data_IF_322681954243
#
_entry.id   IF_322681954243
#
_cell.length_a   1.000
_cell.length_b   1.000
_cell.length_c   1.000
_cell.angle_alpha   90.00
_cell.angle_beta   90.00
_cell.angle_gamma   90.00
#
_symmetry.space_group_name_H-M   'P 1'
#
loop_
_entity.id
_entity.type
_entity.pdbx_description
1 polymer ?
#
# COMPACT_ATOMS: atom_id res chain seq x y z
N UNK A 1 -5.71 3.60 -4.33
CA UNK A 1 -5.10 5.21 -5.06
C UNK A 1 -6.06 5.39 -4.17
N UNK A 2 -6.12 6.60 -3.67
CA UNK A 2 -7.05 7.79 -2.77
C UNK A 2 -7.90 8.25 -3.76
N UNK A 3 -8.99 8.51 -2.89
CA UNK A 3 -10.08 8.69 -3.62
C UNK A 3 -10.79 7.50 -4.72
N UNK A 4 -10.52 6.61 -5.22
CA UNK A 4 -10.47 5.68 -6.18
C UNK A 4 -10.56 4.54 -6.09
N UNK A 5 -9.98 3.69 -5.29
CA UNK A 5 -9.81 2.22 -4.39
C UNK A 5 -10.76 2.17 -3.32
N UNK A 6 -11.93 2.26 -3.79
CA UNK A 6 -13.15 1.62 -2.64
C UNK A 6 -13.80 0.38 -3.19
N UNK A 7 -14.56 -0.25 -2.47
CA UNK A 7 -15.22 -1.39 -2.11
C UNK A 7 -16.10 -1.49 -3.49
N UNK A 8 -16.85 -0.65 -3.69
CA UNK A 8 -17.20 -0.97 -5.16
C UNK A 8 -16.09 -0.73 -6.75
N UNK A 9 -15.28 -0.08 -6.20
CA UNK A 9 -13.96 -0.36 -7.56
C UNK A 9 -13.30 -1.91 -7.16
N UNK A 10 -12.97 -1.90 -5.87
CA UNK A 10 -12.76 -3.53 -5.85
C UNK A 10 -13.76 -4.35 -5.91
N UNK A 11 -15.21 -4.58 -6.15
CA UNK A 11 -15.85 -5.51 -6.65
C UNK A 11 -15.59 -5.72 -8.10
N UNK A 12 -15.02 -4.68 -8.70
CA UNK A 12 -14.81 -4.70 -10.24
C UNK A 12 -13.74 -5.79 -10.66
N UNK A 13 -12.99 -5.67 -9.91
CA UNK A 13 -11.46 -6.80 -9.62
C UNK A 13 -11.43 -7.98 -8.92
N UNK A 14 -12.67 -8.28 -8.41
CA UNK A 14 -12.88 -9.99 -7.97
C UNK A 14 -12.94 -11.05 -9.06
N UNK A 15 -13.17 -10.48 -9.96
CA UNK A 15 -13.69 -12.04 -11.32
C UNK A 15 -12.25 -11.41 -11.99
N UNK A 16 -10.94 -10.99 -11.81
CA UNK A 16 -10.01 -10.44 -12.68
C UNK A 16 -8.88 -11.42 -12.10
N UNK A 17 -8.80 -12.41 -11.15
CA UNK A 17 -7.71 -13.10 -10.65
C UNK A 17 -6.72 -12.59 -10.00
N UNK A 18 -7.41 -11.61 -8.97
CA UNK A 18 -6.50 -10.87 -8.37
C UNK A 18 -6.46 -11.92 -6.82
N UNK A 19 -5.30 -12.15 -6.30
CA UNK A 19 -5.50 -12.86 -4.75
C UNK A 19 -5.41 -11.91 -3.63
N UNK A 20 -5.14 -10.43 -3.51
CA UNK A 20 -5.14 -9.68 -3.28
C UNK A 20 -5.70 -8.21 -3.08
N UNK A 21 -6.58 -7.52 -3.11
CA UNK A 21 -7.26 -6.43 -3.44
C UNK A 21 -7.31 -5.42 -2.15
N UNK A 22 -6.41 -4.33 -2.34
CA UNK A 22 -5.76 -3.12 -1.40
C UNK A 22 -7.22 -2.33 -1.59
N UNK A 23 -7.80 -1.37 -0.77
CA UNK A 23 -8.77 -0.48 -0.56
C UNK A 23 -8.00 0.97 0.07
N UNK A 24 -7.94 1.68 -0.44
CA UNK A 24 -7.31 3.02 -0.20
C UNK A 24 -6.68 3.65 -0.99
N UNK A 25 -5.81 4.88 -0.01
CA UNK A 25 -5.23 5.27 0.89
C UNK A 25 -6.06 5.77 1.49
N UNK A 26 -6.46 5.64 2.56
CA UNK A 26 -7.22 6.04 3.54
C UNK A 26 -6.44 7.11 4.35
N UNK A 27 -7.15 8.22 5.17
CA UNK A 27 -6.09 9.17 6.09
C UNK A 27 -6.98 8.95 7.71
N UNK A 28 -6.15 7.70 8.18
CA UNK A 28 -6.48 7.70 9.32
C UNK A 28 -6.45 8.34 10.77
N UNK A 29 -5.75 9.31 11.15
CA UNK A 29 -5.77 10.03 11.95
C UNK A 29 -6.05 11.82 11.89
N UNK A 30 -5.80 12.23 12.80
CA UNK A 30 -6.64 13.84 12.46
C UNK A 30 -5.15 14.76 11.93
N UNK A 31 -4.01 14.37 11.85
CA UNK A 31 -3.18 14.56 11.19
C UNK A 31 -3.58 14.56 9.79
N UNK A 32 -3.43 13.14 9.44
CA UNK A 32 -3.57 12.72 7.86
C UNK A 32 -4.75 13.70 7.03
N UNK A 33 -5.93 13.27 8.15
CA UNK A 33 -7.58 13.87 7.58
C UNK A 33 -7.38 15.36 7.10
N UNK A 34 -6.55 16.23 8.06
CA UNK A 34 -6.39 17.69 7.92
C UNK A 34 -5.64 17.89 6.81
N UNK A 35 -4.54 16.99 6.53
CA UNK A 35 -3.65 17.03 5.02
C UNK A 35 -4.68 17.17 4.21
N UNK A 36 -5.19 15.56 4.39
CA UNK A 36 -6.41 15.25 2.83
C UNK A 36 -7.10 16.29 2.75
N UNK A 37 -7.80 17.15 3.64
CA UNK A 37 -8.69 18.72 3.23
C UNK A 37 -7.78 19.25 2.68
N UNK A 38 -6.53 19.60 2.57
CA UNK A 38 -6.12 20.55 1.60
C UNK A 38 -5.80 20.07 0.61
N UNK A 39 -5.03 19.00 0.71
CA UNK A 39 -5.21 18.24 -0.81
C UNK A 39 -6.43 17.87 -1.29
N UNK A 40 -8.16 18.07 -0.80
CA UNK A 40 -9.02 17.92 -1.06
C UNK A 40 -9.29 19.77 -2.15
N UNK A 41 -9.17 20.56 -1.36
CA UNK A 41 -9.14 22.21 -1.92
C UNK A 41 -8.10 22.49 -3.18
N UNK A 42 -7.32 21.59 -3.21
CA UNK A 42 -6.40 21.78 -4.25
C UNK A 42 -7.17 21.02 -5.75
N UNK A 43 -8.13 20.35 -5.44
CA UNK A 43 -8.88 19.57 -6.60
C UNK A 43 -8.57 17.94 -6.81
N UNK A 44 -7.15 17.87 -5.76
CA UNK A 44 -7.21 16.24 -5.72
C UNK A 44 -8.39 15.42 -5.78
N UNK A 45 -8.40 14.39 -5.64
CA UNK A 45 -9.36 13.32 -5.29
C UNK A 45 -8.66 12.34 -4.38
N UNK A 46 -9.65 12.82 -3.58
CA UNK A 46 -9.11 12.02 -1.63
C UNK A 46 -10.53 10.96 -1.09
N UNK A 47 -10.50 10.48 -0.47
CA UNK A 47 -11.33 10.01 0.71
C UNK A 47 -11.28 10.94 1.89
N UNK A 48 -12.72 11.53 1.80
CA UNK A 48 -13.43 12.53 3.25
C UNK A 48 -13.92 11.37 4.28
N UNK A 49 -13.30 11.41 5.02
CA UNK A 49 -14.10 10.58 5.91
C UNK A 49 -13.59 10.97 7.60
N UNK A 50 -14.32 11.49 8.55
CA UNK A 50 -13.78 11.70 9.76
C UNK A 50 -13.76 10.33 10.72
N UNK A 51 -12.78 10.65 11.43
CA UNK A 51 -11.87 9.75 11.83
C UNK A 51 -12.82 8.91 13.06
N UNK A 52 -14.02 8.99 13.13
CA UNK A 52 -15.01 8.73 14.15
C UNK A 52 -15.72 7.39 13.34
N UNK A 53 -15.94 8.01 11.77
CA UNK A 53 -16.55 6.95 11.01
C UNK A 53 -16.20 5.98 10.01
N UNK A 54 -14.31 6.15 10.51
CA UNK A 54 -13.26 5.23 9.49
C UNK A 54 -13.47 4.06 9.82
N UNK A 55 -13.61 3.74 11.04
CA UNK A 55 -13.89 1.90 11.34
C UNK A 55 -14.94 1.45 10.69
N UNK A 56 -15.96 1.94 10.43
CA UNK A 56 -17.53 1.79 10.21
C UNK A 56 -17.17 1.96 8.69
N UNK A 57 -17.12 2.90 7.85
CA UNK A 57 -16.99 2.66 6.39
C UNK A 57 -15.85 1.75 5.98
N UNK A 58 -14.60 1.90 6.54
CA UNK A 58 -14.12 0.55 6.46
C UNK A 58 -14.47 -1.15 5.99
N UNK A 59 -15.60 -1.24 7.50
CA UNK A 59 -15.64 -2.17 7.33
C UNK A 59 -16.71 -2.60 6.75
N UNK A 60 -17.84 -1.67 6.13
CA UNK A 60 -18.89 -1.62 5.04
C UNK A 60 -18.05 -1.91 3.50
N UNK A 61 -16.85 -1.17 3.26
CA UNK A 61 -16.08 -1.31 2.13
C UNK A 61 -15.33 -2.88 2.06
N UNK A 62 -14.81 -3.60 3.08
CA UNK A 62 -14.22 -4.79 3.49
C UNK A 62 -15.51 -5.86 3.21
N UNK A 63 -16.62 -5.61 4.08
CA UNK A 63 -18.02 -6.57 3.91
C UNK A 63 -18.67 -6.84 2.35
N UNK A 64 -18.22 -5.63 1.62
CA UNK A 64 -18.76 -5.41 0.16
C UNK A 64 -17.74 -6.14 -0.88
N UNK A 65 -16.58 -6.41 -0.80
CA UNK A 65 -15.99 -7.22 -1.38
C UNK A 65 -15.97 -9.02 -0.94
N UNK A 66 -15.60 -8.44 0.15
CA UNK A 66 -15.91 -10.56 0.98
C UNK A 66 -17.26 -11.21 0.66
N UNK A 67 -18.31 -10.46 0.60
CA UNK A 67 -19.70 -11.06 -0.18
C UNK A 67 -19.87 -11.22 -1.20
N UNK A 68 -18.54 -10.82 -2.48
CA UNK A 68 -18.73 -11.57 -4.10
C UNK A 68 -18.22 -12.88 -3.36
N UNK A 69 -19.19 -13.70 -4.10
CA UNK A 69 -19.19 -15.32 -3.52
C UNK A 69 -17.72 -16.16 -3.90
N UNK A 70 -17.94 -15.34 -5.17
CA UNK A 70 -16.43 -16.19 -6.05
C UNK A 70 -15.07 -15.54 -5.95
N UNK A 71 -15.20 -14.48 -5.08
CA UNK A 71 -13.31 -14.13 -4.27
C UNK A 71 -13.26 -14.70 -3.09
N UNK A 72 -12.53 -15.49 -3.35
CA UNK A 72 -11.46 -16.15 -2.09
C UNK A 72 -10.32 -15.34 -1.22
N UNK A 73 -10.04 -14.39 -2.69
CA UNK A 73 -8.44 -13.48 -1.66
C UNK A 73 -8.90 -12.85 -0.78
N UNK A 74 -7.72 -12.27 -0.64
CA UNK A 74 -7.48 -11.34 0.51
C UNK A 74 -7.88 -9.83 0.35
N UNK A 75 -8.53 -9.43 1.87
CA UNK A 75 -8.51 -7.73 1.34
C UNK A 75 -7.19 -7.02 2.66
N UNK A 76 -6.91 -6.15 2.03
CA UNK A 76 -6.20 -5.05 2.65
C UNK A 76 -6.58 -3.82 2.58
N UNK A 77 -5.99 -2.92 3.56
CA UNK A 77 -6.46 -1.26 3.49
C UNK A 77 -5.04 -0.73 3.75
N UNK A 78 -5.01 0.20 2.61
CA UNK A 78 -3.75 1.35 2.93
C UNK A 78 -3.98 2.56 3.82
N UNK A 79 -3.46 2.89 4.87
CA UNK A 79 -3.45 3.42 5.36
C UNK A 79 -2.35 4.60 6.14
N UNK A 80 -3.05 6.25 5.76
CA UNK A 80 -1.69 6.89 5.88
C UNK A 80 -1.78 7.61 7.43
N UNK A 81 -1.52 7.76 8.45
CA UNK A 81 -1.25 7.77 9.74
C UNK A 81 0.16 8.62 10.49
N UNK A 82 -0.52 9.21 11.00
CA UNK A 82 1.23 9.59 11.64
C UNK A 82 1.69 8.95 13.02
N UNK A 83 0.61 8.38 13.69
CA UNK A 83 0.60 7.03 14.68
C UNK A 83 0.57 5.57 14.17
N UNK A 84 0.80 5.06 15.00
CA UNK A 84 0.67 3.57 15.11
C UNK A 84 -1.03 3.01 15.65
N UNK A 85 -1.19 4.07 16.30
CA UNK A 85 -2.69 3.83 17.33
C UNK A 85 -4.20 3.71 16.43
N UNK A 86 -4.34 4.26 14.99
CA UNK A 86 -5.17 4.17 14.74
C UNK A 86 -5.40 2.79 13.50
N UNK A 87 -4.10 2.70 12.83
CA UNK A 87 -3.61 1.59 12.55
C UNK A 87 -4.11 0.40 12.87
N UNK A 88 -3.42 0.14 14.17
CA UNK A 88 -4.35 -0.92 14.99
C UNK A 88 -5.28 -1.29 15.11
N UNK A 89 -6.35 0.16 15.58
CA UNK A 89 -7.51 -0.04 15.72
C UNK A 89 -8.55 -0.31 14.61
N UNK A 90 -8.21 0.12 13.24
CA UNK A 90 -8.80 -0.65 12.14
C UNK A 90 -8.46 -1.97 11.81
N UNK A 91 -7.05 -2.51 12.20
CA UNK A 91 -6.74 -3.91 11.88
C UNK A 91 -7.69 -5.07 13.16
N UNK A 92 -8.64 -4.32 13.79
CA UNK A 92 -9.38 -4.94 14.32
C UNK A 92 -11.32 -5.19 13.66
N UNK A 93 -10.89 -4.87 12.86
CA UNK A 93 -12.12 -5.32 11.75
C UNK A 93 -12.09 -7.12 11.29
N UNK A 94 -13.14 -7.58 11.82
CA UNK A 94 -12.95 -9.34 11.32
C UNK A 94 -12.39 -9.84 10.06
N UNK A 95 -13.20 -9.10 9.02
CA UNK A 95 -13.15 -9.65 7.70
C UNK A 95 -12.16 -9.03 7.56
N UNK A 96 -11.36 -8.28 7.59
CA UNK A 96 -10.10 -7.51 7.05
C UNK A 96 -8.68 -8.28 7.21
N UNK A 97 -7.85 -8.71 5.85
CA UNK A 97 -6.61 -9.88 6.49
C UNK A 97 -5.32 -8.95 6.42
N UNK A 98 -5.45 -7.53 5.93
CA UNK A 98 -3.85 -7.00 6.25
C UNK A 98 -4.37 -5.62 6.18
N UNK A 99 -3.49 -5.17 7.12
CA UNK A 99 -3.56 -3.61 7.26
C UNK A 99 -1.96 -3.21 6.36
N UNK A 100 -1.67 -2.32 5.55
CA UNK A 100 -0.87 -1.43 4.96
C UNK A 100 -0.63 -0.23 5.24
N UNK A 101 0.78 0.12 6.08
CA UNK A 101 1.35 1.12 6.57
C UNK A 101 1.48 1.77 5.63
N UNK A 102 0.95 3.09 4.76
CA UNK A 102 1.15 4.14 4.01
C UNK A 102 2.76 4.81 4.08
N UNK A 103 4.15 4.75 4.14
CA UNK A 103 5.34 4.92 3.72
C UNK A 103 5.80 5.92 2.44
N UNK A 104 4.22 6.05 1.49
CA UNK A 104 5.01 5.68 0.08
C UNK A 104 4.17 7.38 -0.24
N UNK A 105 3.30 7.88 0.22
CA UNK A 105 2.69 9.28 -0.29
C UNK A 105 3.71 10.18 -0.28
N UNK A 106 3.72 11.05 -1.38
CA UNK A 106 4.46 12.17 -1.14
C UNK A 106 4.16 13.61 -1.54
N UNK A 107 2.26 13.80 -1.27
CA UNK A 107 1.84 14.56 -0.73
C UNK A 107 2.94 15.80 -0.05
N UNK A 108 2.95 16.86 -0.06
CA UNK A 108 3.68 17.86 0.69
C UNK A 108 2.78 18.19 1.96
N UNK A 109 1.34 18.10 2.29
CA UNK A 109 0.85 18.30 3.11
C UNK A 109 0.63 17.20 4.18
N UNK A 110 0.54 15.35 3.88
CA UNK A 110 0.86 14.62 4.27
C UNK A 110 2.17 14.49 4.72
N UNK A 111 3.39 14.80 4.03
CA UNK A 111 4.56 14.46 4.59
C UNK A 111 4.72 15.67 5.57
N UNK A 112 4.02 16.50 5.43
CA UNK A 112 4.33 17.60 6.72
C UNK A 112 3.76 17.32 7.68
N UNK A 113 2.63 16.68 7.87
CA UNK A 113 1.61 15.77 8.68
C UNK A 113 2.72 14.83 9.36
N UNK A 114 3.70 14.36 9.20
CA UNK A 114 4.43 13.35 9.77
C UNK A 114 3.85 11.72 8.71
N UNK A 115 3.32 11.93 7.59
CA UNK A 115 2.72 10.41 7.12
C UNK A 115 3.13 10.50 5.64
N UNK A 116 3.14 9.20 5.63
CA UNK A 116 3.65 9.29 4.06
C UNK A 116 5.11 9.20 4.36
N UNK A 117 5.55 9.75 3.16
CA UNK A 117 7.29 9.67 2.60
C UNK A 117 8.03 10.23 4.24
N UNK A 118 6.87 10.68 4.81
CA UNK A 118 7.52 11.42 5.93
C UNK A 118 8.80 10.01 7.08
N UNK A 119 7.56 8.81 6.73
CA UNK A 119 8.85 7.73 7.13
C UNK A 119 9.77 7.41 7.19
N UNK A 120 9.69 7.80 5.82
CA UNK A 120 11.11 7.24 5.20
C UNK A 120 12.22 8.06 5.68
N UNK A 121 12.16 8.83 6.05
CA UNK A 121 13.45 9.91 6.33
C UNK A 121 14.08 9.53 7.44
N UNK A 122 13.65 8.35 8.69
CA UNK A 122 14.58 7.62 9.46
C UNK A 122 14.51 6.11 9.47
N UNK A 123 15.21 5.32 8.92
CA UNK A 123 14.59 3.65 8.84
C UNK A 123 14.12 3.65 10.61
N UNK A 124 15.19 4.22 11.75
CA UNK A 124 14.28 4.05 13.08
C UNK A 124 13.25 3.91 13.35
N UNK A 125 12.67 4.75 12.82
CA UNK A 125 11.49 5.65 12.91
C UNK A 125 10.31 4.33 12.63
N UNK A 126 10.64 4.45 10.91
CA UNK A 126 9.94 3.37 10.74
C UNK A 126 10.09 2.31 11.12
N UNK A 127 11.24 1.54 11.60
CA UNK A 127 11.13 -0.13 12.48
C UNK A 127 10.04 0.34 13.43
N UNK A 128 10.30 1.45 14.18
CA UNK A 128 9.43 1.38 15.86
C UNK A 128 8.10 1.49 15.55
N UNK A 129 7.82 2.38 14.33
CA UNK A 129 6.16 2.41 14.27
C UNK A 129 5.96 0.58 13.54
N UNK A 130 6.19 0.78 12.50
CA UNK A 130 5.86 -0.80 12.50
C UNK A 130 6.18 -1.64 13.04
N UNK A 131 7.13 -2.12 14.30
CA UNK A 131 7.23 -2.83 15.10
C UNK A 131 6.05 -2.83 16.02
N UNK A 132 5.38 -1.36 16.57
CA UNK A 132 4.62 -1.54 17.38
C UNK A 132 3.03 -1.85 16.48
N UNK A 133 2.81 -1.72 15.61
CA UNK A 133 1.34 -2.69 14.31
C UNK A 133 2.02 -3.85 14.48
N UNK A 134 2.93 -4.57 14.09
CA UNK A 134 2.86 -5.55 14.60
C UNK A 134 2.64 -6.56 15.39
N UNK A 135 3.02 -5.86 16.40
CA UNK A 135 3.48 -6.42 17.81
C UNK A 135 1.56 -6.49 18.31
N UNK A 136 0.90 -5.20 18.20
CA UNK A 136 -0.15 -5.29 18.41
C UNK A 136 -1.66 -5.57 17.46
N UNK A 137 -1.63 -5.60 16.33
CA UNK A 137 -2.31 -6.31 15.23
C UNK A 137 -2.15 -7.86 15.32
N UNK A 138 -3.23 -8.40 14.88
CA UNK A 138 -3.66 -9.70 14.73
C UNK A 138 -3.83 -9.87 13.16
N UNK A 139 -3.76 -8.87 12.38
CA UNK A 139 -3.87 -9.20 11.03
C UNK A 139 -1.97 -9.43 10.16
N UNK A 140 -2.23 -9.67 8.76
CA UNK A 140 -0.66 -9.34 8.73
C UNK A 140 -0.54 -8.04 8.26
N UNK A 141 0.31 -7.61 8.43
CA UNK A 141 1.59 -6.11 8.09
C UNK A 141 1.89 -5.86 6.86
N UNK A 142 1.17 -5.02 6.11
CA UNK A 142 2.49 -4.63 5.15
C UNK A 142 2.80 -3.18 5.07
N UNK A 143 4.18 -2.95 4.44
CA UNK A 143 4.69 -1.84 4.97
C UNK A 143 4.65 -0.84 3.35
N UNK A 144 4.17 -0.30 2.58
CA UNK A 144 4.04 0.64 1.13
C UNK A 144 4.87 1.61 1.66
N UNK A 145 6.29 1.15 0.41
CA UNK A 145 7.32 2.19 0.20
C UNK A 145 7.42 2.74 -1.32
N UNK A 146 7.92 3.92 -1.12
CA UNK A 146 8.69 4.23 -2.92
C UNK A 146 10.05 4.48 -2.72
N UNK A 147 10.41 3.87 -4.10
CA UNK A 147 11.91 3.52 -4.17
C UNK A 147 12.10 4.96 -4.95
N UNK A 148 13.51 5.42 -4.64
CA UNK A 148 14.53 5.99 -5.19
C UNK A 148 13.96 7.78 -4.51
N UNK A 149 13.79 7.63 -3.76
CA UNK A 149 13.54 9.01 -2.76
C UNK A 149 14.65 9.79 -2.72
N UNK A 150 14.95 11.12 -2.83
CA UNK A 150 15.92 11.52 -2.72
C UNK A 150 16.57 11.44 -1.09
N UNK A 151 17.58 11.14 -0.95
CA UNK A 151 17.99 10.98 0.07
C UNK A 151 17.75 9.97 1.25
N UNK A 152 17.26 8.67 0.70
CA UNK A 152 16.29 7.38 1.31
C UNK A 152 17.24 6.46 0.42
N UNK A 153 17.72 5.62 1.63
CA UNK A 153 18.51 4.28 0.98
C UNK A 153 17.26 2.99 1.20
N UNK A 154 16.88 2.73 -0.31
CA UNK A 154 15.57 1.50 -0.01
C UNK A 154 16.16 0.53 0.11
N UNK A 155 17.29 0.00 0.48
CA UNK A 155 17.60 -1.02 1.21
C UNK A 155 17.63 -1.27 2.92
N UNK A 156 18.26 -0.22 3.15
CA UNK A 156 17.91 0.61 4.68
C UNK A 156 16.70 0.27 5.05
N UNK A 157 15.82 0.86 4.36
CA UNK A 157 14.33 1.13 4.41
C UNK A 157 13.84 -0.54 4.46
N UNK A 158 14.35 -1.44 3.60
CA UNK A 158 13.82 -2.55 3.63
C UNK A 158 14.39 -3.39 4.88
N UNK A 159 15.29 -3.24 5.01
CA UNK A 159 16.01 -4.00 6.06
C UNK A 159 15.48 -3.73 7.79
N UNK A 160 14.89 -2.26 8.17
CA UNK A 160 13.72 -2.10 8.92
C UNK A 160 12.77 -2.34 9.09
N UNK A 161 11.84 -2.45 7.86
CA UNK A 161 10.67 -3.16 7.56
C UNK A 161 11.11 -4.54 7.79
N UNK A 162 11.36 -5.76 7.79
CA UNK A 162 11.77 -6.92 7.34
C UNK A 162 12.30 -6.93 9.26
N UNK A 163 12.96 -6.65 9.81
CA UNK A 163 13.53 -6.40 11.19
C UNK A 163 12.53 -6.04 12.69
N UNK A 164 11.48 -5.20 11.74
CA UNK A 164 10.41 -4.99 12.50
C UNK A 164 9.17 -6.33 12.51
N UNK A 165 9.31 -7.31 11.78
CA UNK A 165 8.56 -8.61 11.30
C UNK A 165 7.14 -8.11 10.35
N UNK A 166 7.12 -7.35 9.41
CA UNK A 166 6.50 -6.92 9.00
C UNK A 166 6.22 -8.71 8.29
N UNK A 167 5.37 -8.35 7.37
CA UNK A 167 5.10 -9.99 6.55
C UNK A 167 5.50 -9.60 5.28
N UNK A 168 5.20 -8.09 4.69
CA UNK A 168 4.75 -7.65 3.36
C UNK A 168 5.86 -6.15 3.21
N UNK A 169 6.56 -6.30 2.10
CA UNK A 169 7.25 -5.14 1.91
C UNK A 169 6.23 -4.83 0.70
N UNK A 170 5.27 -3.87 0.10
CA UNK A 170 5.45 -3.15 -1.33
C UNK A 170 5.83 -1.87 -1.74
N UNK A 171 6.59 -2.22 -2.34
CA UNK A 171 7.74 -0.99 -3.19
C UNK A 171 7.10 -1.05 -4.60
N UNK A 172 6.89 0.48 -4.22
CA UNK A 172 6.72 1.00 -5.69
C UNK A 172 8.17 1.59 -6.35
N UNK A 173 8.35 0.95 -6.97
CA UNK A 173 9.76 0.97 -7.76
C UNK A 173 9.81 2.11 -8.68
N UNK A 174 9.74 3.14 -8.40
CA UNK A 174 9.62 4.71 -9.21
C UNK A 174 11.08 4.54 -9.68
N UNK A 175 11.31 5.07 -11.07
CA UNK A 175 12.61 4.95 -11.80
C UNK A 175 12.19 7.00 -12.20
N UNK A 176 13.59 7.51 -11.04
CA UNK A 176 13.23 9.03 -11.73
C UNK A 176 13.59 9.63 -13.00
N UNK A 177 12.37 10.38 -13.60
CA UNK A 177 12.63 10.48 -15.16
C UNK A 177 12.27 9.19 -16.48
N UNK A 178 12.17 8.09 -15.94
CA UNK A 178 11.29 7.35 -16.93
C UNK A 178 10.17 6.78 -16.46
N UNK A 179 9.56 6.03 -17.52
CA UNK A 179 8.21 5.65 -17.30
C UNK A 179 8.34 4.10 -17.83
N UNK A 180 9.33 3.47 -16.83
CA UNK A 180 9.37 1.86 -16.41
C UNK A 180 9.87 2.28 -15.08
N UNK A 181 9.59 1.06 -14.54
CA UNK A 181 10.18 0.68 -13.31
C UNK A 181 11.81 0.38 -12.92
N UNK A 182 12.29 0.91 -11.35
CA UNK A 182 13.71 0.77 -11.60
C UNK A 182 13.56 -0.70 -10.54
N UNK A 183 13.87 -2.01 -11.78
CA UNK A 183 13.85 -3.27 -11.26
C UNK A 183 15.33 -3.59 -10.42
N UNK A 184 16.49 -2.62 -10.74
CA UNK A 184 17.58 -2.90 -10.05
C UNK A 184 17.66 -2.74 -7.99
N UNK A 185 16.39 -1.67 -7.96
CA UNK A 185 15.84 -1.29 -6.42
C UNK A 185 15.60 -2.67 -5.98
N UNK A 186 15.01 -3.40 -6.68
CA UNK A 186 14.02 -5.01 -6.38
C UNK A 186 14.82 -5.89 -6.22
N UNK A 187 15.91 -6.22 -7.21
CA UNK A 187 17.33 -7.20 -6.76
C UNK A 187 17.76 -6.78 -5.75
N UNK A 188 17.89 -5.54 -5.56
CA UNK A 188 18.97 -4.64 -4.27
C UNK A 188 18.30 -5.41 -2.98
N UNK A 189 16.94 -5.03 -2.82
CA UNK A 189 16.25 -5.38 -1.85
C UNK A 189 16.12 -6.64 -1.43
N UNK A 190 16.03 -7.78 -2.45
CA UNK A 190 16.04 -9.26 -2.64
C UNK A 190 17.09 -9.78 -1.89
N UNK A 191 18.69 -9.18 -2.65
CA UNK A 191 19.64 -9.59 -1.95
C UNK A 191 19.97 -9.26 -0.28
N UNK A 192 19.02 -8.43 0.64
CA UNK A 192 19.20 -8.32 1.67
C UNK A 192 18.27 -8.19 2.45
N UNK A 193 16.92 -8.91 2.37
CA UNK A 193 16.06 -9.44 3.11
C UNK A 193 15.57 -10.51 2.45
N UNK A 194 14.56 -11.25 3.49
CA UNK A 194 13.87 -12.49 2.87
C UNK A 194 12.27 -12.24 3.03
N UNK A 195 11.95 -11.22 3.25
CA UNK A 195 10.61 -10.31 3.36
C UNK A 195 9.55 -10.77 2.04
N UNK A 196 8.34 -10.69 2.27
CA UNK A 196 8.00 -11.22 0.58
C UNK A 196 7.78 -9.43 0.33
N UNK A 197 8.05 -9.30 -0.68
CA UNK A 197 8.29 -8.18 -1.75
C UNK A 197 6.95 -8.41 -3.00
N UNK A 198 6.07 -7.40 -3.09
CA UNK A 198 5.03 -6.77 -3.77
C UNK A 198 5.67 -5.81 -4.39
N UNK A 199 6.27 -6.64 -5.57
CA UNK A 199 6.84 -5.12 -6.33
C UNK A 199 6.08 -4.53 -7.64
N UNK A 200 5.74 -3.38 -7.62
CA UNK A 200 4.79 -2.08 -8.02
C UNK A 200 5.34 -0.85 -9.17
N UNK A 201 4.98 -0.42 -9.88
CA UNK A 201 5.46 1.07 -10.88
C UNK A 201 5.42 0.04 -12.51
N UNK A 202 4.26 0.85 -12.98
CA UNK A 202 4.33 0.30 -14.36
C UNK A 202 4.20 -0.82 -15.47
N UNK A 203 3.64 -1.39 -14.30
CA UNK A 203 3.25 -2.90 -14.76
C UNK A 203 1.76 -2.75 -16.01
N UNK A 204 1.79 -3.03 -17.26
CA UNK A 204 1.39 -2.77 -17.73
C UNK A 204 0.73 -4.14 -18.99
N UNK A 205 1.85 -5.05 -18.78
CA UNK A 205 1.52 -6.42 -19.95
C UNK A 205 2.49 -7.12 -19.09
N UNK A 206 2.39 -8.65 -19.75
CA UNK A 206 2.89 -9.74 -18.90
C UNK A 206 4.46 -9.37 -19.33
N UNK A 207 4.96 -8.85 -20.26
CA UNK A 207 6.62 -8.94 -20.52
C UNK A 207 7.04 -7.64 -18.86
N UNK A 208 6.38 -6.57 -18.59
CA UNK A 208 6.55 -5.83 -17.35
C UNK A 208 6.31 -6.94 -16.15
N UNK A 209 5.02 -7.33 -15.74
CA UNK A 209 4.97 -8.14 -15.04
C UNK A 209 6.22 -9.32 -14.19
N UNK A 210 6.44 -9.86 -15.72
CA UNK A 210 6.86 -10.95 -15.79
C UNK A 210 8.60 -10.62 -15.06
N UNK A 211 9.00 -9.15 -15.87
CA UNK A 211 10.24 -8.79 -15.47
C UNK A 211 10.43 -8.16 -13.87
N UNK A 212 8.85 -7.91 -13.22
CA UNK A 212 9.10 -7.35 -11.79
C UNK A 212 9.81 -8.88 -10.93
N UNK A 213 8.49 -10.24 -11.05
CA UNK A 213 8.91 -10.90 -10.45
C UNK A 213 10.52 -11.56 -10.95
N UNK A 214 10.94 -11.84 -11.68
CA UNK A 214 12.41 -12.25 -12.17
C UNK A 214 13.20 -11.27 -11.64
N UNK A 215 13.33 -9.87 -11.61
CA UNK A 215 13.86 -9.20 -10.73
C UNK A 215 13.94 -9.57 -9.06
N UNK A 216 13.26 -10.47 -8.61
CA UNK A 216 13.18 -10.84 -7.35
C UNK A 216 12.08 -10.00 -6.51
N UNK A 217 11.04 -9.85 -7.12
CA UNK A 217 9.59 -10.01 -6.18
C UNK A 217 9.02 -11.15 -5.86
N UNK A 218 8.19 -11.52 -5.11
CA UNK A 218 7.15 -12.63 -5.02
C UNK A 218 5.98 -12.47 -5.05
N UNK A 219 5.17 -11.11 -5.52
CA UNK A 219 4.35 -10.93 -6.03
C UNK A 219 4.60 -9.21 -6.73
N UNK A 220 3.30 -8.73 -8.22
CA UNK A 220 3.62 -7.42 -8.42
C UNK A 220 1.30 -6.86 -7.67
N UNK A 221 1.87 -5.85 -8.06
CA UNK A 221 0.80 -4.85 -7.81
C UNK A 221 0.41 -3.65 -9.11
N UNK A 222 -0.36 -4.00 -9.30
CA UNK A 222 -1.61 -2.93 -10.73
C UNK A 222 -2.37 -2.04 -10.06
N UNK A 223 -2.06 -0.86 -10.12
CA UNK A 223 -2.79 0.45 -9.87
C UNK A 223 -3.66 0.91 -11.00
N UNK A 224 -2.48 1.76 -11.99
CA UNK A 224 -3.34 2.81 -13.14
C UNK A 224 -3.83 1.83 -14.11
N UNK A 225 -3.28 1.05 -14.29
CA UNK A 225 -3.80 -0.45 -15.61
C UNK A 225 -4.88 -0.47 -15.17
N UNK A 226 -5.49 -1.05 -14.29
CA UNK A 226 -6.33 -1.36 -13.73
C UNK A 226 -7.90 -0.05 -13.44
N UNK A 227 -7.15 1.21 -13.77
CA UNK A 227 -8.23 2.33 -13.43
C UNK A 227 -9.68 2.19 -14.30
N UNK A 228 -9.70 1.69 -15.46
CA UNK A 228 -10.62 1.38 -16.27
C UNK A 228 -11.86 0.02 -15.87
N UNK A 229 -11.19 -0.67 -14.83
CA UNK A 229 -12.32 -1.69 -14.75
C UNK A 229 -11.83 -3.10 -15.50
N UNK A 230 -10.71 -3.17 -15.78
CA UNK A 230 -10.11 -3.76 -16.38
C UNK A 230 -8.54 -4.03 -16.45
N UNK A 231 -7.89 -5.30 -16.51
CA UNK A 231 -6.14 -5.14 -17.07
C UNK A 231 -6.10 -5.46 -18.02
N UNK A 232 -4.89 -5.17 -18.86
CA UNK A 232 -4.33 -5.29 -20.43
C UNK A 232 -3.50 -6.61 -20.35
N UNK A 233 -3.99 -7.86 -19.71
CA UNK A 233 -3.51 -8.79 -19.86
C UNK A 233 -3.76 -9.92 -18.64
N UNK A 234 -3.61 -11.24 -18.77
CA UNK A 234 -4.39 -12.04 -18.17
C UNK A 234 -3.00 -12.75 -17.08
N UNK A 235 -4.00 -11.92 -15.85
CA UNK A 235 -3.04 -12.46 -14.38
C UNK A 235 -2.16 -14.43 -14.48
N UNK A 236 -3.43 -15.19 -15.01
CA UNK A 236 -3.06 -16.80 -15.02
C UNK A 236 -2.09 -16.90 -15.86
N UNK A 237 -1.38 -16.33 -16.55
CA UNK A 237 -0.34 -15.96 -17.23
C UNK A 237 1.13 -15.45 -16.75
N UNK A 238 1.04 -15.13 -15.36
CA UNK A 238 2.17 -13.72 -14.94
C UNK A 238 2.96 -15.04 -14.28
#
# INVERSE_FOLDING_TARGET
MAGITDGRFCCKMTSLGFDLLTLGGYNADHNAIDAGLKIIKRGRLEFNIAKEDLYHHITKEVKLIKNQSHYTGEVSVNLRSSSPDQIIEISKIPELDIVEINAHCRQPELIESGCGQALLKNPEILQDFTSEVVRKCKKKVSVKIRANVHGVDDVMIAKAVNEAGADYIHIDAMKPGFNCADYSVIESVRKNVDIFIIGNNSIRDLKSARHMLKSGADGISIARAAIKGTIPFDLTLV
#
